data_IF_117193481390
#
_entry.id   IF_117193481390
#
_cell.length_a   1.000
_cell.length_b   1.000
_cell.length_c   1.000
_cell.angle_alpha   90.00
_cell.angle_beta   90.00
_cell.angle_gamma   90.00
#
_symmetry.space_group_name_H-M   'P 1'
#
loop_
_entity.id
_entity.type
_entity.pdbx_description
1 polymer ?
#
# COMPACT_ATOMS: atom_id res chain seq x y z
N UNK A 1 -10.90 -33.96 -4.03
CA UNK A 1 -9.61 -33.38 -2.83
C UNK A 1 -8.81 -32.25 -2.42
N UNK A 2 -9.43 -31.52 -3.22
CA UNK A 2 -9.11 -30.16 -2.85
C UNK A 2 -10.51 -30.14 -1.83
N UNK A 3 -11.47 -30.56 -1.38
CA UNK A 3 -12.75 -29.76 -1.27
C UNK A 3 -12.96 -30.11 0.58
N UNK A 4 -12.54 -30.81 1.58
CA UNK A 4 -12.11 -30.98 2.56
C UNK A 4 -11.10 -29.98 3.42
N UNK A 5 -9.77 -29.50 2.67
CA UNK A 5 -9.02 -28.67 3.47
C UNK A 5 -9.01 -27.50 4.24
N UNK A 6 -8.47 -26.95 5.14
CA UNK A 6 -9.32 -25.22 5.55
C UNK A 6 -8.40 -24.44 4.60
N UNK A 7 -7.59 -24.97 3.74
CA UNK A 7 -7.20 -23.93 2.48
C UNK A 7 -8.25 -24.55 1.15
N UNK A 8 -9.33 -24.82 0.94
CA UNK A 8 -10.20 -24.76 -0.10
C UNK A 8 -10.42 -23.46 -0.79
N UNK A 9 -10.06 -23.27 -1.97
CA UNK A 9 -10.51 -22.30 -2.95
C UNK A 9 -11.82 -22.16 -3.24
N UNK A 10 -12.56 -23.27 -2.97
CA UNK A 10 -14.20 -22.86 -3.53
C UNK A 10 -14.60 -22.31 -1.95
N UNK A 11 -13.96 -22.08 -1.04
CA UNK A 11 -14.59 -21.49 0.32
C UNK A 11 -14.56 -19.92 0.02
N UNK A 12 -15.37 -19.07 0.50
CA UNK A 12 -14.93 -17.94 0.74
C UNK A 12 -13.88 -17.62 1.33
N UNK A 13 -12.93 -18.02 2.42
CA UNK A 13 -11.25 -18.22 2.98
C UNK A 13 -10.60 -18.32 1.71
N UNK A 14 -10.86 -19.40 1.52
CA UNK A 14 -9.60 -20.04 -0.24
C UNK A 14 -9.94 -18.94 -1.23
N UNK A 15 -10.93 -18.41 -1.48
CA UNK A 15 -11.54 -17.83 -2.75
C UNK A 15 -10.60 -16.03 -2.16
N UNK A 16 -10.56 -15.58 -0.93
CA UNK A 16 -10.18 -14.09 -0.52
C UNK A 16 -8.68 -14.25 -0.81
N UNK A 17 -8.31 -15.63 0.00
CA UNK A 17 -6.94 -15.97 0.00
C UNK A 17 -6.20 -15.69 -1.45
N UNK A 18 -6.47 -16.20 -2.51
CA UNK A 18 -6.44 -16.45 -3.97
C UNK A 18 -6.62 -14.80 -4.78
N UNK A 19 -7.67 -14.19 -4.33
CA UNK A 19 -8.08 -13.42 -5.09
C UNK A 19 -6.75 -11.99 -4.14
N UNK A 20 -6.59 -12.18 -3.07
CA UNK A 20 -5.65 -11.03 -2.38
C UNK A 20 -4.24 -10.89 -2.89
N UNK A 21 -3.92 -12.62 -3.00
CA UNK A 21 -2.32 -12.72 -3.85
C UNK A 21 -2.71 -12.37 -5.08
N UNK A 22 -3.60 -12.52 -5.87
CA UNK A 22 -3.64 -11.84 -7.65
C UNK A 22 -3.98 -10.53 -7.24
N UNK A 23 -4.29 -9.53 -6.78
CA UNK A 23 -4.22 -8.04 -6.06
C UNK A 23 -3.51 -7.32 -5.86
N UNK A 24 -2.67 -7.98 -5.01
CA UNK A 24 -1.73 -7.94 -4.22
C UNK A 24 -0.51 -6.76 -4.95
N UNK A 25 0.09 -7.87 -6.66
CA UNK A 25 1.09 -7.19 -6.89
C UNK A 25 0.59 -5.77 -7.91
N UNK A 26 -0.68 -5.81 -7.93
CA UNK A 26 -1.12 -4.73 -8.83
C UNK A 26 -1.38 -3.66 -7.59
N UNK A 27 -2.01 -3.46 -6.73
CA UNK A 27 -1.70 -2.63 -5.69
C UNK A 27 -0.20 -2.31 -5.20
N UNK A 28 0.53 -2.98 -5.25
CA UNK A 28 2.26 -2.79 -4.73
C UNK A 28 2.68 -1.79 -5.61
N UNK A 29 2.63 -2.08 -6.99
CA UNK A 29 2.87 -1.43 -8.25
C UNK A 29 2.25 -0.12 -8.32
N UNK A 30 0.94 0.20 -8.08
CA UNK A 30 0.36 1.16 -7.65
C UNK A 30 1.10 2.28 -6.87
N UNK A 31 1.10 1.63 -5.66
CA UNK A 31 1.50 2.20 -4.24
C UNK A 31 2.67 2.52 -4.53
N UNK A 32 3.79 1.82 -5.15
CA UNK A 32 5.42 1.89 -5.52
C UNK A 32 5.10 3.49 -6.12
N UNK A 33 4.71 3.45 -7.10
CA UNK A 33 4.61 4.35 -8.37
C UNK A 33 4.26 5.48 -7.86
N UNK A 34 3.23 5.81 -7.42
CA UNK A 34 2.71 7.08 -6.14
C UNK A 34 3.74 7.56 -5.08
N UNK A 35 4.41 6.65 -4.65
CA UNK A 35 5.70 7.23 -3.85
C UNK A 35 6.36 7.68 -4.32
N UNK A 36 7.21 7.13 -5.48
CA UNK A 36 8.28 7.56 -6.20
C UNK A 36 7.82 9.31 -6.34
N UNK A 37 6.46 9.74 -7.09
CA UNK A 37 6.46 10.92 -7.00
C UNK A 37 6.34 11.93 -5.95
N UNK A 38 6.34 11.25 -4.84
CA UNK A 38 6.45 12.35 -3.41
C UNK A 38 7.98 12.88 -3.30
N UNK A 39 8.03 14.09 -3.53
CA UNK A 39 9.77 14.88 -3.06
C UNK A 39 9.97 14.92 -1.72
N UNK A 40 10.76 14.52 -1.46
CA UNK A 40 12.14 13.86 -0.37
C UNK A 40 12.61 15.40 0.80
N UNK A 41 12.12 16.44 -0.29
CA UNK A 41 12.22 18.06 0.37
C UNK A 41 11.88 18.14 1.66
N UNK A 42 10.78 17.41 2.00
CA UNK A 42 9.73 17.54 3.70
C UNK A 42 10.48 16.71 4.39
N UNK A 43 10.99 15.42 4.33
CA UNK A 43 11.97 14.48 4.97
C UNK A 43 13.32 14.99 5.29
N UNK A 44 13.79 15.49 4.68
CA UNK A 44 15.09 15.96 4.46
C UNK A 44 15.04 17.02 5.72
N UNK A 45 14.50 18.09 5.26
CA UNK A 45 14.11 19.01 6.25
C UNK A 45 13.55 18.54 7.57
N UNK A 46 13.13 17.27 7.96
CA UNK A 46 12.27 16.94 9.21
C UNK A 46 13.79 16.12 9.85
N UNK A 47 14.97 15.35 8.77
CA UNK A 47 15.59 14.49 9.69
C UNK A 47 16.95 15.54 9.40
N UNK A 48 16.88 16.42 8.86
CA UNK A 48 17.71 17.97 9.56
C UNK A 48 17.50 18.25 11.23
N UNK A 49 15.98 18.45 11.53
CA UNK A 49 15.35 18.81 13.02
C UNK A 49 15.61 17.96 13.79
N UNK A 50 16.03 16.57 13.28
CA UNK A 50 16.37 15.42 14.46
C UNK A 50 15.04 14.32 15.13
N UNK A 51 14.50 14.66 13.70
CA UNK A 51 12.55 13.76 13.55
C UNK A 51 13.26 12.07 13.20
N UNK A 52 12.69 11.60 13.70
CA UNK A 52 12.84 9.79 13.74
C UNK A 52 12.16 9.26 12.62
N UNK A 53 12.62 8.61 11.55
CA UNK A 53 12.75 8.07 10.43
C UNK A 53 10.48 7.53 10.23
N UNK A 54 10.42 7.24 11.42
CA UNK A 54 8.96 6.61 11.71
C UNK A 54 7.79 7.75 11.46
N UNK A 55 8.43 8.56 12.28
CA UNK A 55 7.47 10.15 12.32
C UNK A 55 7.74 10.94 11.34
N UNK A 56 8.73 10.97 10.46
CA UNK A 56 8.86 11.68 9.26
C UNK A 56 7.68 10.91 8.37
N UNK A 57 7.45 9.70 8.43
CA UNK A 57 6.87 8.38 7.46
C UNK A 57 5.64 8.87 7.70
N UNK A 58 4.57 8.84 8.90
CA UNK A 58 3.45 8.72 9.31
C UNK A 58 2.90 10.31 9.67
N UNK A 59 3.58 11.81 9.87
CA UNK A 59 3.75 12.60 9.57
C UNK A 59 3.65 14.01 8.18
N UNK A 60 4.48 12.94 7.52
CA UNK A 60 4.94 13.53 5.93
C UNK A 60 4.84 12.89 5.39
N UNK A 61 5.03 11.81 5.07
CA UNK A 61 5.00 10.75 3.71
C UNK A 61 3.78 10.39 3.41
N UNK A 62 3.08 9.97 4.60
CA UNK A 62 1.57 8.79 4.62
C UNK A 62 0.75 10.02 4.09
N UNK A 63 0.75 11.06 5.15
CA UNK A 63 -0.25 12.38 4.64
C UNK A 63 -0.38 13.06 3.44
N UNK A 64 1.03 12.77 2.53
CA UNK A 64 1.33 13.61 1.33
C UNK A 64 0.93 12.75 0.24
N UNK A 65 1.35 11.04 0.18
CA UNK A 65 0.80 10.45 -0.52
C UNK A 65 -0.58 9.98 -0.68
N UNK A 66 -0.96 9.91 0.92
CA UNK A 66 -2.68 9.64 0.91
C UNK A 66 -3.57 10.25 0.00
N UNK A 67 -3.92 11.31 -0.50
CA UNK A 67 -4.37 12.10 -1.58
C UNK A 67 -4.19 11.57 -2.58
N UNK A 68 -2.98 10.96 -3.33
CA UNK A 68 -2.75 11.14 -4.48
C UNK A 68 -3.00 8.75 -4.38
N UNK A 69 -3.22 8.70 -3.48
CA UNK A 69 -3.67 7.06 -2.96
C UNK A 69 -5.20 7.25 -3.29
N UNK A 70 -5.99 7.96 -2.42
CA UNK A 70 -7.62 8.06 -3.10
C UNK A 70 -7.87 7.68 -4.32
N UNK A 71 -6.84 9.51 -4.83
CA UNK A 71 -7.04 9.80 -6.55
C UNK A 71 -7.40 8.62 -7.19
N UNK A 72 -5.92 7.89 -6.97
CA UNK A 72 -5.72 6.30 -8.06
C UNK A 72 -6.46 5.50 -7.72
N UNK A 73 -6.76 5.13 -6.69
CA UNK A 73 -7.96 3.94 -6.18
C UNK A 73 -9.20 4.85 -7.10
N UNK A 74 -9.51 5.80 -7.25
CA UNK A 74 -11.28 5.89 -7.99
C UNK A 74 -10.96 6.25 -8.89
N UNK A 75 -9.57 6.26 -9.76
CA UNK A 75 -9.40 6.00 -11.15
C UNK A 75 -9.46 4.38 -11.30
N UNK A 76 -8.93 3.58 -10.37
CA UNK A 76 -8.93 1.99 -10.83
C UNK A 76 -10.00 1.26 -10.90
N UNK A 77 -11.11 1.98 -9.79
CA UNK A 77 -12.42 1.53 -9.57
C UNK A 77 -13.45 1.89 -10.17
#
# INVERSE_FOLDING_TARGET
>A
GADQGPLNCYTLIGAILVVSLYSYQYVFLMVSSALEFVSSELEDAAAILGANPLKTTLRITLPLVLPTIISGFILTF
#
